data_IF_348885578559
#
_entry.id   IF_348885578559
#
_cell.length_a   1.000
_cell.length_b   1.000
_cell.length_c   1.000
_cell.angle_alpha   90.00
_cell.angle_beta   90.00
_cell.angle_gamma   90.00
#
_symmetry.space_group_name_H-M   'P 1'
#
loop_
_entity.id
_entity.type
_entity.pdbx_description
1 polymer ?
#
# COMPACT_ATOMS: atom_id res chain seq x y z
N UNK A 1 -20.31 15.68 13.41
CA UNK A 1 -18.78 14.33 13.62
C UNK A 1 -18.29 14.28 12.43
N UNK A 2 -16.92 14.19 12.75
CA UNK A 2 -16.14 14.16 11.29
C UNK A 2 -16.49 12.99 10.35
N UNK A 3 -16.69 13.19 9.21
CA UNK A 3 -16.61 11.94 8.32
C UNK A 3 -15.37 11.36 8.41
N UNK A 4 -15.12 10.35 7.52
CA UNK A 4 -13.76 9.12 7.54
C UNK A 4 -13.24 10.02 6.94
N UNK A 5 -13.30 10.95 5.92
CA UNK A 5 -12.10 11.54 4.83
C UNK A 5 -11.27 12.59 5.99
N UNK A 6 -12.12 13.24 7.28
CA UNK A 6 -11.86 14.41 7.73
C UNK A 6 -10.87 14.01 9.38
N UNK A 7 -11.37 12.64 9.28
CA UNK A 7 -10.55 11.95 10.19
C UNK A 7 -9.33 11.55 9.71
N UNK A 8 -8.74 11.00 8.70
CA UNK A 8 -7.74 11.10 7.96
C UNK A 8 -7.03 12.42 7.87
N UNK A 9 -7.19 12.95 7.20
CA UNK A 9 -6.76 14.17 7.45
C UNK A 9 -6.20 15.01 8.45
N UNK A 10 -6.90 15.08 9.33
CA UNK A 10 -6.76 15.43 10.62
C UNK A 10 -5.51 14.81 11.49
N UNK A 11 -5.38 13.44 11.06
CA UNK A 11 -4.44 12.69 11.63
C UNK A 11 -3.21 12.60 10.93
N UNK A 12 -3.30 12.18 9.91
CA UNK A 12 -2.31 12.28 8.63
C UNK A 12 -1.44 13.73 8.60
N UNK A 13 -1.92 14.88 9.29
CA UNK A 13 -1.55 16.08 8.85
C UNK A 13 0.07 16.22 9.95
N UNK A 14 0.11 14.93 11.02
CA UNK A 14 0.83 14.97 12.15
C UNK A 14 2.03 13.86 11.46
N UNK A 15 2.11 13.64 10.19
CA UNK A 15 2.51 12.08 9.85
C UNK A 15 3.16 12.40 8.46
N UNK A 16 2.47 13.42 7.68
CA UNK A 16 3.12 13.80 6.64
C UNK A 16 4.22 14.45 5.86
N UNK A 17 5.17 14.54 6.80
CA UNK A 17 6.33 14.78 6.59
C UNK A 17 7.38 13.11 6.47
N UNK A 18 6.65 12.35 7.50
CA UNK A 18 7.61 10.92 7.42
C UNK A 18 7.65 10.24 6.44
N UNK A 19 8.53 9.28 6.35
CA UNK A 19 8.68 8.18 5.50
C UNK A 19 8.84 6.80 5.94
N UNK A 20 8.68 5.92 5.48
CA UNK A 20 8.83 4.71 5.97
C UNK A 20 9.61 3.84 4.61
N UNK A 21 9.75 3.27 5.30
CA UNK A 21 11.04 1.37 4.29
C UNK A 21 9.92 0.39 4.11
N UNK A 22 9.32 0.60 2.84
CA UNK A 22 8.73 -1.15 2.36
C UNK A 22 9.68 -2.40 3.06
N UNK A 23 8.97 -3.07 3.71
CA UNK A 23 10.21 -4.45 4.02
C UNK A 23 10.65 -5.07 2.95
N UNK A 24 11.81 -5.85 2.88
CA UNK A 24 12.15 -6.91 2.29
C UNK A 24 11.55 -8.11 1.68
N UNK A 25 10.08 -8.25 2.75
CA UNK A 25 9.12 -9.62 2.31
C UNK A 25 8.41 -9.25 1.44
N UNK A 26 8.31 -7.65 1.54
CA UNK A 26 7.21 -7.03 0.68
C UNK A 26 7.27 -6.93 -0.40
N UNK A 27 8.45 -6.66 -0.64
CA UNK A 27 8.92 -5.84 -1.95
C UNK A 27 9.68 -7.44 -2.69
N UNK A 28 10.07 -8.55 -1.86
CA UNK A 28 10.44 -9.95 -2.66
C UNK A 28 9.04 -10.40 -3.27
N UNK A 29 7.93 -10.08 -2.60
CA UNK A 29 6.69 -10.76 -3.24
C UNK A 29 6.31 -9.97 -4.42
N UNK A 30 6.37 -8.95 -4.63
CA UNK A 30 6.03 -8.23 -6.05
C UNK A 30 7.42 -7.73 -6.52
N UNK A 31 8.41 -8.56 -6.18
CA UNK A 31 9.15 -8.71 -7.68
C UNK A 31 8.86 -10.20 -8.34
N UNK A 32 8.57 -10.96 -6.84
CA UNK A 32 7.94 -12.07 -7.62
C UNK A 32 6.99 -12.65 -8.83
N UNK A 33 6.21 -11.41 -8.06
CA UNK A 33 4.61 -11.68 -8.58
C UNK A 33 5.00 -10.83 -10.18
N UNK A 34 5.88 -9.88 -10.70
CA UNK A 34 6.08 -8.77 -11.63
C UNK A 34 7.37 -10.06 -12.89
N UNK A 35 7.71 -10.94 -11.85
CA UNK A 35 8.67 -11.87 -12.72
C UNK A 35 7.86 -13.04 -13.31
N UNK A 36 6.75 -13.61 -12.67
CA UNK A 36 5.84 -14.48 -12.79
C UNK A 36 4.73 -13.61 -14.29
N UNK A 37 4.50 -12.44 -13.60
CA UNK A 37 3.60 -11.86 -14.44
C UNK A 37 3.81 -10.71 -15.91
N UNK A 38 5.09 -10.56 -15.74
CA UNK A 38 5.54 -9.39 -16.14
C UNK A 38 5.39 -8.88 -17.76
N UNK A 39 4.85 -9.85 -18.11
CA UNK A 39 4.03 -9.82 -20.06
C UNK A 39 2.83 -9.11 -19.86
N UNK A 40 1.71 -9.14 -18.45
CA UNK A 40 0.92 -8.34 -18.39
C UNK A 40 0.80 -7.04 -17.89
N UNK A 41 1.54 -6.32 -18.65
CA UNK A 41 1.23 -4.62 -18.31
C UNK A 41 0.41 -3.88 -18.41
N UNK A 42 -0.58 -4.07 -18.97
CA UNK A 42 -2.18 -3.53 -19.25
C UNK A 42 -3.09 -3.60 -17.75
N UNK A 43 -2.40 -4.80 -16.87
CA UNK A 43 -3.25 -5.49 -15.73
C UNK A 43 -2.95 -3.87 -14.66
N UNK A 44 -4.00 -3.48 -14.00
CA UNK A 44 -3.78 -2.47 -12.68
C UNK A 44 -3.08 -2.86 -12.00
N UNK A 45 -2.31 -2.25 -11.31
CA UNK A 45 -1.24 -2.67 -9.98
C UNK A 45 0.20 -2.82 -10.94
N UNK A 46 0.29 -3.14 -12.21
CA UNK A 46 1.93 -2.84 -12.88
C UNK A 46 2.47 -1.70 -12.33
N UNK A 47 2.56 -0.70 -13.12
CA UNK A 47 2.60 0.47 -12.62
C UNK A 47 3.20 1.01 -11.04
N UNK A 48 2.32 0.97 -10.18
CA UNK A 48 2.72 0.56 -8.81
C UNK A 48 4.06 -0.02 -8.57
N UNK A 49 3.48 -1.47 -8.79
CA UNK A 49 4.41 -2.64 -8.23
C UNK A 49 5.82 -2.07 -9.11
N UNK A 50 6.59 -1.37 -9.84
CA UNK A 50 7.20 -0.88 -10.43
C UNK A 50 7.60 0.48 -9.60
N UNK A 51 7.05 1.22 -9.29
CA UNK A 51 7.23 2.39 -8.58
C UNK A 51 7.74 1.91 -7.44
N UNK A 52 6.88 0.91 -6.76
CA UNK A 52 7.17 0.65 -5.46
C UNK A 52 8.80 -0.27 -5.43
N UNK A 53 9.00 -1.06 -6.58
CA UNK A 53 10.64 -1.83 -6.29
C UNK A 53 11.18 -0.72 -6.52
N UNK A 54 11.00 0.57 -7.29
CA UNK A 54 12.19 1.45 -7.53
C UNK A 54 12.15 2.18 -6.62
N UNK A 55 11.28 2.54 -5.77
CA UNK A 55 11.33 3.54 -4.83
C UNK A 55 11.12 2.90 -3.65
N UNK A 56 11.50 1.88 -2.56
CA UNK A 56 10.87 1.10 -1.72
C UNK A 56 10.62 2.17 -0.72
N UNK A 57 11.52 3.66 -0.31
CA UNK A 57 10.87 4.34 0.41
C UNK A 57 10.22 5.36 0.67
N UNK A 58 8.96 5.11 0.91
CA UNK A 58 7.61 5.93 0.73
C UNK A 58 6.90 6.83 1.57
N UNK A 59 6.86 8.20 1.37
CA UNK A 59 5.70 9.07 2.18
C UNK A 59 4.67 8.54 2.65
N UNK A 60 4.42 8.65 3.94
CA UNK A 60 2.83 8.41 4.51
C UNK A 60 1.83 8.67 3.80
N UNK A 61 1.49 9.80 3.16
CA UNK A 61 0.18 9.40 2.15
C UNK A 61 0.49 9.03 1.22
N UNK A 62 1.29 8.05 0.65
CA UNK A 62 1.32 6.98 -0.32
C UNK A 62 1.09 5.73 0.23
N UNK A 63 1.49 5.42 1.70
CA UNK A 63 1.12 4.39 2.26
C UNK A 63 -0.14 4.18 2.47
N UNK A 64 -1.03 5.80 2.93
CA UNK A 64 -2.57 5.68 3.18
C UNK A 64 -3.19 5.40 1.94
N UNK A 65 -2.49 5.79 0.54
CA UNK A 65 -3.51 5.09 -0.52
C UNK A 65 -3.58 4.00 -0.75
N UNK A 66 -2.12 3.57 -0.41
CA UNK A 66 -2.05 2.26 -0.23
C UNK A 66 -3.30 1.14 0.42
N UNK A 67 -2.75 1.82 1.53
CA UNK A 67 -4.08 0.98 2.78
C UNK A 67 -5.64 1.34 2.21
N UNK A 68 -5.66 2.35 1.44
CA UNK A 68 -6.86 2.68 0.94
C UNK A 68 -7.72 1.40 -0.12
N UNK A 69 -6.18 1.22 -1.25
CA UNK A 69 -6.53 0.49 -1.92
C UNK A 69 -7.22 -0.89 -1.46
N UNK A 70 -6.66 -1.55 -0.32
CA UNK A 70 -7.07 -2.81 0.45
C UNK A 70 -8.18 -2.85 1.30
N UNK A 71 -8.61 -1.57 1.40
CA UNK A 71 -9.77 -1.16 2.41
C UNK A 71 -11.04 -1.31 1.53
N UNK A 72 -10.75 -0.78 0.07
CA UNK A 72 -12.05 -1.15 -0.91
C UNK A 72 -11.75 -2.26 -1.75
N UNK A 73 -10.74 -2.72 -1.67
CA UNK A 73 -10.68 -4.08 -2.84
C UNK A 73 -12.13 -5.12 -2.61
N UNK A 74 -12.34 -5.61 -3.71
CA UNK A 74 -13.51 -6.94 -3.40
C UNK A 74 -12.48 -8.08 -4.41
N UNK A 75 -11.91 -8.76 -3.02
CA UNK A 75 -11.66 -9.76 -3.62
C UNK A 75 -12.31 -10.74 -3.95
N UNK A 76 -13.39 -11.07 -3.94
CA UNK A 76 -14.28 -12.23 -4.69
C UNK A 76 -14.21 -11.64 -6.27
N UNK A 77 -14.05 -10.29 -6.74
CA UNK A 77 -14.14 -9.80 -7.99
C UNK A 77 -12.75 -9.76 -8.74
N UNK A 78 -11.83 -9.10 -7.71
CA UNK A 78 -10.94 -8.30 -7.73
C UNK A 78 -9.56 -9.42 -8.88
N UNK A 79 -9.26 -9.01 -10.15
CA UNK A 79 -8.16 -9.50 -10.88
C UNK A 79 -6.98 -10.00 -9.92
N UNK A 80 -6.64 -11.38 -9.36
CA UNK A 80 -5.40 -12.18 -8.76
C UNK A 80 -4.27 -11.50 -8.49
N UNK A 81 -4.06 -11.06 -10.48
CA UNK A 81 -2.87 -10.35 -10.87
C UNK A 81 -2.64 -8.89 -10.29
N UNK A 82 -3.48 -8.28 -10.09
CA UNK A 82 -3.62 -6.94 -9.52
C UNK A 82 -3.82 -6.65 -7.86
N UNK A 83 -4.32 -7.62 -7.31
CA UNK A 83 -4.20 -7.99 -5.92
C UNK A 83 -2.82 -7.84 -5.79
N UNK A 84 -1.86 -8.71 -6.30
CA UNK A 84 -0.92 -9.46 -5.65
C UNK A 84 0.57 -8.13 -6.61
N UNK A 85 0.21 -7.64 -7.44
CA UNK A 85 0.81 -6.97 -7.76
C UNK A 85 0.89 -5.78 -6.80
N UNK A 86 -0.35 -5.31 -6.00
CA UNK A 86 -0.36 -4.30 -5.13
C UNK A 86 0.41 -4.59 -3.95
N UNK A 87 0.90 -5.92 -3.97
CA UNK A 87 1.63 -5.98 -2.54
C UNK A 87 1.24 -7.79 -1.68
N UNK A 88 -0.20 -8.00 -2.32
CA UNK A 88 -0.74 -8.96 -1.89
C UNK A 88 -1.39 -8.72 -0.54
N UNK A 89 -1.70 -9.93 0.43
CA UNK A 89 -1.67 -9.82 1.91
C UNK A 89 -0.50 -9.53 2.53
N UNK A 90 0.73 -9.79 2.34
CA UNK A 90 1.81 -9.28 3.26
C UNK A 90 1.97 -7.61 3.28
N UNK A 91 1.71 -6.93 1.95
CA UNK A 91 1.61 -5.55 2.02
C UNK A 91 0.40 -5.21 2.89
N UNK A 92 -0.59 -6.20 2.44
CA UNK A 92 -2.02 -5.34 3.46
C UNK A 92 -1.97 -5.30 5.24
N UNK A 93 -1.15 -6.39 4.94
CA UNK A 93 -1.19 -6.80 6.77
C UNK A 93 -0.35 -5.46 7.24
N UNK A 94 1.02 -5.69 6.77
CA UNK A 94 2.25 -4.30 6.74
C UNK A 94 1.44 -2.85 6.78
N UNK A 95 0.63 -2.16 5.85
CA UNK A 95 0.54 -1.33 5.78
C UNK A 95 -0.53 -0.97 7.05
N UNK A 96 -1.75 -1.71 7.05
CA UNK A 96 -2.78 -1.78 8.52
C UNK A 96 -2.32 -1.49 9.21
N UNK A 97 -0.75 -2.27 10.10
CA UNK A 97 -0.30 -2.46 11.20
C UNK A 97 0.21 -0.89 11.10
N UNK A 98 1.22 -0.89 10.30
CA UNK A 98 1.97 0.58 9.99
C UNK A 98 1.23 1.94 10.72
N UNK A 99 0.33 1.92 9.61
CA UNK A 99 -0.48 3.12 9.49
C UNK A 99 -1.34 3.09 11.13
N UNK A 100 -1.90 2.29 11.99
CA UNK A 100 -2.29 1.97 13.01
C UNK A 100 -1.39 2.38 14.06
N UNK A 101 -0.37 2.00 14.16
CA UNK A 101 0.64 2.10 15.18
C UNK A 101 1.11 3.63 14.84
N UNK A 102 1.19 4.22 13.85
CA UNK A 102 1.85 5.31 13.82
C UNK A 102 0.72 6.31 14.52
N UNK A 103 -0.62 6.22 14.24
CA UNK A 103 -1.58 7.07 14.39
C UNK A 103 -1.81 7.15 16.16
N UNK A 104 -1.46 5.67 16.93
CA UNK A 104 -1.85 5.68 18.02
C UNK A 104 -0.95 6.31 18.77
N UNK A 105 0.83 6.01 17.76
CA UNK A 105 2.13 7.01 18.56
C UNK A 105 2.02 8.47 18.34
N UNK A 106 1.15 9.42 17.66
CA UNK A 106 1.48 10.74 17.57
C UNK A 106 0.08 11.33 18.08
N UNK A 107 -1.15 10.78 18.82
CA UNK A 107 -2.08 10.49 19.84
C UNK A 107 -1.75 10.21 21.37
#
# INVERSE_FOLDING_TARGET
>A
MLNETNFLYEENAKLIGNRYDIPEEVLHHIKNVLNKFGDQKTVKGYKRANHLLNNPNQPFVNLVMIKSYFDNVDKDNVNPVEYELNGGEVMNKWVQELIKNERIRVN
#
